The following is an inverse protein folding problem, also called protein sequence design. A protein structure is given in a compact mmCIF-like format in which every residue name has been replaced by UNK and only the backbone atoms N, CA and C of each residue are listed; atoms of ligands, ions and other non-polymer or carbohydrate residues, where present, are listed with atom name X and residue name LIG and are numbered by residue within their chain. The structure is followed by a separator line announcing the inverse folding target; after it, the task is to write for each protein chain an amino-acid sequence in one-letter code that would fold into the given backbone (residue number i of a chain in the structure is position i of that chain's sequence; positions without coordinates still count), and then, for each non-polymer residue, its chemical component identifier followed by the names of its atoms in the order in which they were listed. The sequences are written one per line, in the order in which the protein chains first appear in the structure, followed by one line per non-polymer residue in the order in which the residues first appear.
data_IF_136125431815
#
_entry.id   IF_136125431815
#
_cell.length_a   1.000
_cell.length_b   1.000
_cell.length_c   1.000
_cell.angle_alpha   90.00
_cell.angle_beta   90.00
_cell.angle_gamma   90.00
#
_symmetry.space_group_name_H-M   'P 1'
#
loop_
_entity.id
_entity.type
_entity.pdbx_description
1 polymer ?
#
# COMPACT_ATOMS: atom_id res chain seq x y z
N UNK A 1 13.77 -6.13 -6.08
CA UNK A 1 13.53 -7.14 -5.12
C UNK A 1 13.37 -6.98 -4.00
N UNK A 2 14.49 -6.33 -3.30
CA UNK A 2 15.43 -6.60 -1.38
C UNK A 2 13.67 -6.37 -1.13
N UNK A 3 13.02 -5.55 -1.34
CA UNK A 3 11.77 -5.08 -0.63
C UNK A 3 10.90 -6.14 -0.26
N UNK A 4 10.99 -7.19 -1.41
CA UNK A 4 9.63 -8.75 -1.32
C UNK A 4 10.95 -9.79 -0.45
N UNK A 5 12.10 -9.83 -0.80
CA UNK A 5 13.05 -10.72 -0.18
C UNK A 5 14.59 -9.79 0.15
N UNK A 6 14.75 -10.26 1.06
CA UNK A 6 16.16 -9.34 2.24
C UNK A 6 17.11 -10.69 2.24
N UNK A 7 16.99 -11.44 1.34
CA UNK A 7 17.53 -13.09 1.91
C UNK A 7 18.41 -13.43 2.37
N UNK A 8 19.27 -12.59 3.23
CA UNK A 8 20.32 -12.88 4.59
C UNK A 8 19.32 -12.79 5.91
N UNK A 9 18.44 -12.30 5.88
CA UNK A 9 17.23 -12.50 7.00
C UNK A 9 16.03 -12.93 6.36
N UNK A 10 15.14 -12.79 7.54
CA UNK A 10 13.60 -13.59 7.13
C UNK A 10 13.22 -12.49 6.58
N UNK A 11 12.22 -13.06 5.20
CA UNK A 11 11.38 -12.61 4.26
C UNK A 11 10.46 -11.78 4.47
N UNK A 12 10.26 -10.58 4.50
CA UNK A 12 9.36 -10.04 4.49
C UNK A 12 8.86 -9.18 2.94
N UNK A 13 7.62 -8.97 2.51
CA UNK A 13 6.92 -8.82 1.56
C UNK A 13 6.43 -7.32 1.69
N UNK A 14 7.24 -6.42 2.32
CA UNK A 14 6.86 -5.03 2.60
C UNK A 14 5.97 -3.85 1.60
N UNK A 15 5.97 -4.62 0.00
CA UNK A 15 5.34 -4.49 -0.77
C UNK A 15 3.47 -5.09 -0.11
N UNK A 16 3.60 -6.27 -0.03
CA UNK A 16 2.04 -6.72 0.14
C UNK A 16 1.49 -5.50 1.13
N UNK A 17 2.87 -5.92 2.63
CA UNK A 17 2.20 -5.29 4.42
C UNK A 17 2.05 -3.57 3.52
N UNK A 18 2.52 -2.87 2.70
CA UNK A 18 2.20 -1.58 2.46
C UNK A 18 0.98 -1.30 1.79
N UNK A 19 0.47 -2.77 1.12
CA UNK A 19 -0.48 -2.76 -0.04
C UNK A 19 -1.88 -3.19 1.33
N UNK A 20 -1.64 -3.79 2.33
CA UNK A 20 -2.84 -4.43 3.10
C UNK A 20 -3.25 -3.06 4.29
N UNK A 21 -2.03 -2.08 4.48
CA UNK A 21 -1.79 -0.90 5.34
C UNK A 21 -3.00 0.06 4.73
N UNK A 22 -2.85 0.45 3.45
CA UNK A 22 -3.81 0.98 2.70
C UNK A 22 -5.10 0.94 2.34
N UNK A 23 -5.33 -1.07 1.75
CA UNK A 23 -7.12 -1.67 2.76
C UNK A 23 -6.84 -1.46 3.65
N UNK A 24 -6.75 -1.76 4.97
CA UNK A 24 -7.05 -1.63 5.77
C UNK A 24 -7.91 0.09 6.05
N UNK A 25 -6.30 1.09 5.73
CA UNK A 25 -7.02 2.40 6.09
C UNK A 25 -8.27 2.65 5.38
N UNK A 26 -8.32 2.46 3.70
CA UNK A 26 -9.41 3.02 3.01
C UNK A 26 -10.96 1.92 3.32
N UNK A 27 -10.82 0.83 4.52
CA UNK A 27 -11.88 0.26 4.86
C UNK A 27 -12.43 -1.24 4.48
N UNK A 28 -11.00 -1.85 3.74
CA UNK A 28 -11.12 -3.25 2.91
C UNK A 28 -12.26 -3.70 2.83
N UNK A 29 -13.23 -3.81 1.63
CA UNK A 29 -14.01 -4.33 0.96
C UNK A 29 -15.30 -4.08 1.48
N UNK A 30 -15.34 -3.20 2.41
CA UNK A 30 -17.10 -3.31 3.43
C UNK A 30 -17.78 -2.38 2.57
N UNK A 31 -17.48 -1.46 1.50
CA UNK A 31 -18.32 -0.94 1.19
C UNK A 31 -17.90 -0.49 -0.53
N UNK A 32 -19.37 -0.27 -1.65
CA UNK A 32 -18.33 0.44 -2.96
C UNK A 32 -17.70 2.04 -2.81
N UNK A 33 -17.45 2.19 -3.65
CA UNK A 33 -16.67 3.34 -3.69
C UNK A 33 -17.28 4.48 -2.88
N UNK A 34 -19.08 4.49 -2.79
CA UNK A 34 -19.59 5.26 -1.95
C UNK A 34 -19.32 6.15 -0.36
N UNK A 35 -18.38 4.40 0.13
CA UNK A 35 -18.56 4.39 1.80
C UNK A 35 -16.63 4.88 1.63
N UNK A 36 -16.39 5.14 0.86
CA UNK A 36 -14.70 5.73 0.40
C UNK A 36 -14.24 7.11 1.54
N UNK A 37 -15.67 8.11 1.45
CA UNK A 37 -15.63 9.39 2.06
C UNK A 37 -15.87 9.09 3.05
N UNK A 38 -16.15 7.79 3.56
CA UNK A 38 -16.57 7.79 5.58
C UNK A 38 -15.15 7.70 6.43
N UNK A 39 -14.25 6.87 5.24
CA UNK A 39 -12.90 6.55 5.42
C UNK A 39 -11.80 7.28 5.43
N UNK A 40 -11.77 8.16 4.38
CA UNK A 40 -10.81 9.45 4.14
C UNK A 40 -11.25 10.23 4.66
N UNK A 41 -10.70 10.66 5.46
CA UNK A 41 -10.79 12.60 5.76
C UNK A 41 -9.56 13.40 5.71
N UNK A 42 -10.09 14.67 6.60
CA UNK A 42 -8.49 15.55 6.84
C UNK A 42 -7.99 15.38 7.59
N UNK A 43 -7.58 13.87 8.53
CA UNK A 43 -6.66 13.64 9.57
C UNK A 43 -5.63 12.37 8.55
N UNK A 44 -5.75 11.61 7.89
CA UNK A 44 -5.88 10.58 7.40
C UNK A 44 -5.41 10.45 5.98
N UNK A 45 -5.83 11.48 5.14
CA UNK A 45 -5.62 11.87 3.81
C UNK A 45 -4.32 12.12 3.24
N UNK A 46 -3.42 12.81 4.28
CA UNK A 46 -2.03 12.91 3.83
C UNK A 46 -1.25 11.85 4.11
N UNK A 47 -1.77 10.90 4.72
CA UNK A 47 -1.44 9.54 5.13
C UNK A 47 -1.09 8.54 3.69
N UNK A 48 -2.79 8.73 3.65
CA UNK A 48 -2.90 7.89 2.41
C UNK A 48 -2.14 8.15 1.27
N UNK A 49 -2.04 9.38 0.68
CA UNK A 49 -1.31 10.08 -0.53
C UNK A 49 0.29 9.69 -0.38
N UNK A 50 1.03 9.64 0.82
CA UNK A 50 2.42 8.91 1.09
C UNK A 50 2.26 7.45 0.70
N UNK A 51 1.37 6.67 1.26
CA UNK A 51 1.05 5.11 0.90
C UNK A 51 1.06 5.00 -0.35
N UNK A 52 0.11 5.80 -1.19
CA UNK A 52 0.02 5.76 -2.69
C UNK A 52 1.45 5.71 -3.25
N UNK A 53 2.24 7.20 -3.17
CA UNK A 53 3.50 7.66 -3.57
C UNK A 53 4.35 6.55 -3.22
N UNK A 54 4.47 6.10 -2.27
CA UNK A 54 5.19 5.05 -1.79
C UNK A 54 4.90 3.63 -2.73
N UNK A 55 3.93 3.24 -3.04
CA UNK A 55 3.50 2.08 -3.15
C UNK A 55 4.26 2.17 -5.17
N UNK A 56 3.54 3.68 -5.60
CA UNK A 56 3.83 4.00 -7.00
C UNK A 56 5.21 3.35 -7.56
N UNK A 57 5.99 4.46 -6.66
CA UNK A 57 7.97 3.89 -6.13
C UNK A 57 8.11 2.72 -6.54
N UNK A 58 7.56 1.91 -5.91
CA UNK A 58 7.77 0.19 -5.89
C UNK A 58 7.68 -0.24 -7.25
N UNK A 59 6.57 0.28 -8.12
CA UNK A 59 6.23 -0.38 -9.48
C UNK A 59 6.71 0.46 -10.43
N UNK A 60 7.31 1.55 -9.98
CA UNK A 60 7.86 2.68 -11.50
C UNK A 60 9.23 1.68 -12.09
N UNK A 61 9.56 0.84 -11.29
CA UNK A 61 10.99 0.34 -11.88
C UNK A 61 10.05 -0.62 -12.82
N UNK A 62 11.78 -1.26 -13.45
CA UNK A 62 11.41 -2.47 -14.49
C UNK A 62 11.27 -3.91 -13.51
N UNK A 63 10.84 -3.58 -12.01
CA UNK A 63 10.79 -4.66 -11.17
C UNK A 63 8.84 -5.72 -11.38
N UNK A 64 8.83 -6.05 -12.50
CA UNK A 64 7.53 -6.89 -13.35
C UNK A 64 7.10 -7.58 -11.85
N UNK A 65 7.94 -8.29 -10.85
CA UNK A 65 7.21 -9.06 -9.87
C UNK A 65 6.50 -8.03 -8.49
N UNK A 66 6.52 -6.97 -8.93
CA UNK A 66 5.61 -5.70 -7.88
C UNK A 66 4.49 -4.94 -8.65
N UNK A 67 4.23 -5.22 -9.84
CA UNK A 67 2.95 -4.77 -10.35
C UNK A 67 1.63 -6.19 -10.62
#
# INVERSE_FOLDING_TARGET
NFLRCQNNKNNYNLVCETLQFLDCICGSTTGGLGLLGLYINEKNVALINQTVESLTEYCQGPCHENQ
#
